data_IF_712513356438
#
_entry.id   IF_712513356438
#
_cell.length_a   1.000
_cell.length_b   1.000
_cell.length_c   1.000
_cell.angle_alpha   90.00
_cell.angle_beta   90.00
_cell.angle_gamma   90.00
#
_symmetry.space_group_name_H-M   'P 1'
#
loop_
_entity.id
_entity.type
_entity.pdbx_description
1 polymer ?
#
# COMPACT_ATOMS: atom_id res chain seq x y z
N UNK A 1 -35.72 5.25 -52.49
CA UNK A 1 -34.23 4.85 -52.44
C UNK A 1 -33.87 5.87 -52.11
N UNK A 2 -33.58 6.12 -50.78
CA UNK A 2 -32.07 5.44 -50.15
C UNK A 2 -30.61 6.75 -50.42
N UNK A 3 -29.57 7.29 -49.60
CA UNK A 3 -29.43 6.51 -48.55
C UNK A 3 -28.78 8.07 -47.34
N UNK A 4 -29.44 8.51 -46.54
CA UNK A 4 -28.48 9.22 -45.43
C UNK A 4 -26.96 8.47 -45.09
N UNK A 5 -25.94 9.14 -45.60
CA UNK A 5 -24.54 8.92 -44.93
C UNK A 5 -24.28 9.17 -43.85
N UNK A 6 -24.32 7.80 -42.80
CA UNK A 6 -23.67 8.39 -41.35
C UNK A 6 -22.35 8.01 -41.57
N UNK A 7 -21.27 9.01 -41.04
CA UNK A 7 -19.53 9.12 -41.03
C UNK A 7 -20.09 8.54 -39.52
N UNK A 8 -19.25 7.66 -39.35
CA UNK A 8 -18.84 6.73 -38.31
C UNK A 8 -17.28 7.05 -37.71
N UNK A 9 -17.39 8.23 -36.88
CA UNK A 9 -15.81 8.47 -36.63
C UNK A 9 -15.37 6.52 -35.40
N UNK A 10 -14.41 6.06 -35.82
CA UNK A 10 -13.92 5.10 -35.68
C UNK A 10 -12.69 5.41 -34.08
N UNK A 11 -12.70 5.91 -33.19
CA UNK A 11 -11.93 5.97 -32.07
C UNK A 11 -11.05 4.72 -32.44
N UNK A 12 -9.64 4.85 -32.56
CA UNK A 12 -9.23 3.75 -32.52
C UNK A 12 -8.57 2.64 -31.09
N UNK A 13 -9.57 2.24 -30.80
CA UNK A 13 -8.95 1.80 -29.25
C UNK A 13 -7.91 0.48 -29.82
N UNK A 14 -6.97 0.75 -29.99
CA UNK A 14 -5.71 0.05 -29.87
C UNK A 14 -5.61 -0.46 -29.16
N UNK A 15 -6.45 -1.90 -29.31
CA UNK A 15 -5.81 -2.82 -28.36
C UNK A 15 -4.69 -3.22 -27.74
N UNK A 16 -4.46 -2.96 -26.43
CA UNK A 16 -2.47 -2.75 -25.92
C UNK A 16 -2.82 -4.39 -26.02
N UNK A 17 -2.10 -5.46 -26.63
CA UNK A 17 -1.72 -7.01 -26.33
C UNK A 17 -1.68 -6.64 -24.50
N UNK A 18 -2.29 -7.88 -24.02
CA UNK A 18 -2.60 -7.93 -22.46
C UNK A 18 -1.58 -9.19 -22.19
N UNK A 19 -0.66 -8.88 -21.53
CA UNK A 19 0.26 -9.93 -21.19
C UNK A 19 -0.40 -10.34 -20.11
N UNK A 20 -0.29 -11.96 -19.11
CA UNK A 20 -0.47 -12.15 -18.34
C UNK A 20 -0.26 -13.73 -17.68
N UNK A 21 0.42 -13.80 -16.54
CA UNK A 21 1.16 -15.06 -15.84
C UNK A 21 0.28 -15.27 -14.45
N UNK A 22 0.23 -16.46 -14.19
CA UNK A 22 -0.29 -17.38 -13.00
C UNK A 22 0.67 -18.28 -12.01
N UNK A 23 1.06 -17.74 -11.03
CA UNK A 23 1.92 -18.52 -9.94
C UNK A 23 0.60 -19.63 -9.35
N UNK A 24 0.68 -20.62 -9.07
CA UNK A 24 0.37 -21.30 -8.25
C UNK A 24 0.74 -21.36 -6.87
N UNK A 25 0.12 -20.98 -5.64
CA UNK A 25 0.82 -21.09 -4.29
C UNK A 25 -0.01 -22.89 -4.15
N UNK A 26 1.55 -23.25 -3.66
CA UNK A 26 1.11 -24.72 -3.27
C UNK A 26 1.40 -25.20 -1.81
N UNK A 27 0.65 -25.91 -1.06
CA UNK A 27 1.29 -26.19 0.53
C UNK A 27 2.17 -27.53 0.13
N UNK A 28 3.22 -27.56 1.22
CA UNK A 28 4.25 -28.60 1.86
C UNK A 28 3.72 -29.29 2.51
N UNK A 29 2.90 -28.83 3.21
CA UNK A 29 1.90 -29.82 4.34
C UNK A 29 0.67 -29.75 4.18
N UNK A 30 -0.54 -29.75 5.18
CA UNK A 30 -1.81 -30.18 4.98
C UNK A 30 -2.45 -28.70 6.08
N UNK A 31 -1.51 -28.21 6.60
CA UNK A 31 -1.74 -27.11 7.98
C UNK A 31 -1.10 -25.64 7.44
N UNK A 32 -0.59 -25.81 5.97
CA UNK A 32 -0.11 -24.42 5.98
C UNK A 32 -1.43 -23.41 5.62
N UNK A 33 -0.70 -22.61 6.09
CA UNK A 33 -1.54 -20.96 5.38
C UNK A 33 -0.51 -19.25 4.89
N UNK A 34 -1.24 -19.23 4.45
CA UNK A 34 -0.64 -17.57 4.13
C UNK A 34 -0.89 -17.03 4.68
N UNK A 35 -0.10 -16.28 5.75
CA UNK A 35 -0.39 -15.18 7.23
C UNK A 35 -0.23 -14.00 6.56
N UNK A 36 1.05 -14.64 5.99
CA UNK A 36 2.04 -12.91 5.91
C UNK A 36 1.85 -12.24 4.41
N UNK A 37 2.24 -11.67 3.76
CA UNK A 37 2.01 -10.57 2.67
C UNK A 37 3.01 -9.49 2.65
N UNK A 38 4.67 -10.14 2.20
CA UNK A 38 5.35 -8.61 1.57
C UNK A 38 5.06 -8.05 0.06
N UNK A 39 4.31 -7.16 -0.26
CA UNK A 39 4.36 -6.48 -1.33
C UNK A 39 5.41 -5.27 -1.55
N UNK A 40 6.60 -5.69 -2.59
CA UNK A 40 7.50 -4.83 -3.08
C UNK A 40 6.90 -4.46 -4.09
N UNK A 41 5.70 -3.49 -4.55
CA UNK A 41 5.29 -3.34 -6.03
C UNK A 41 4.86 -2.22 -6.61
N UNK A 42 4.56 -1.60 -7.34
CA UNK A 42 4.15 -0.78 -7.90
C UNK A 42 2.69 -1.08 -8.71
N UNK A 43 2.06 0.16 -9.42
CA UNK A 43 0.66 -0.33 -9.59
C UNK A 43 -1.11 -1.02 -8.78
N UNK A 44 -1.18 -1.89 -9.27
CA UNK A 44 -2.42 -2.34 -8.33
C UNK A 44 -2.46 -3.86 -7.86
N UNK A 45 -2.88 -3.65 -6.57
CA UNK A 45 -3.13 -5.11 -6.04
C UNK A 45 -4.55 -5.41 -5.43
N UNK A 46 -5.22 -6.62 -5.62
CA UNK A 46 -6.15 -6.88 -5.03
C UNK A 46 -5.67 -7.71 -3.94
N UNK A 47 -6.28 -8.25 -2.88
CA UNK A 47 -5.75 -9.44 -2.22
C UNK A 47 -7.70 -10.29 -1.94
N UNK A 48 -7.78 -10.88 -1.93
CA UNK A 48 -9.07 -11.58 -1.50
C UNK A 48 -8.94 -12.91 -1.40
N UNK A 49 -10.17 -13.43 -0.70
CA UNK A 49 -10.29 -14.61 0.07
C UNK A 49 -11.08 -15.21 -1.03
N UNK A 50 -11.04 -16.65 -1.65
CA UNK A 50 -11.70 -17.26 -2.55
C UNK A 50 -12.09 -18.56 -1.91
N UNK A 51 -13.11 -19.30 -1.56
CA UNK A 51 -13.53 -20.54 -1.33
C UNK A 51 -13.57 -21.89 -2.51
N UNK A 52 -13.01 -22.84 -2.40
CA UNK A 52 -12.94 -24.04 -3.23
C UNK A 52 -11.90 -24.34 -4.57
N UNK A 53 -10.62 -23.98 -3.55
CA UNK A 53 -9.40 -23.64 -4.24
C UNK A 53 -9.38 -25.48 -4.30
N UNK A 54 -8.49 -26.20 -4.71
CA UNK A 54 -8.06 -27.73 -5.12
C UNK A 54 -7.22 -28.26 -3.84
N UNK A 55 -7.35 -29.05 -3.35
CA UNK A 55 -6.38 -29.31 -2.06
C UNK A 55 -5.25 -29.68 -2.67
N UNK A 56 -4.31 -28.90 -1.55
CA UNK A 56 -3.22 -28.56 -1.34
C UNK A 56 -3.04 -27.19 -2.28
N UNK A 57 -3.79 -26.45 -2.58
CA UNK A 57 -3.71 -25.33 -2.84
C UNK A 57 -3.86 -23.92 -2.35
N UNK A 58 -2.53 -23.24 -1.64
CA UNK A 58 -2.72 -21.79 -0.92
C UNK A 58 -3.55 -20.81 -1.16
N UNK A 59 -3.36 -20.67 -2.67
CA UNK A 59 -3.55 -19.48 -3.72
C UNK A 59 -3.43 -19.91 -4.86
N UNK A 60 -3.80 -18.59 -5.87
CA UNK A 60 -2.95 -17.86 -6.68
C UNK A 60 -2.63 -16.71 -6.98
N UNK A 61 -1.52 -16.46 -7.76
CA UNK A 61 -1.09 -14.90 -7.96
C UNK A 61 -1.03 -14.49 -9.64
N UNK A 62 -2.19 -13.80 -9.79
CA UNK A 62 -2.15 -13.09 -10.85
C UNK A 62 -2.08 -12.04 -11.81
N UNK A 63 -0.84 -11.97 -12.36
CA UNK A 63 -0.27 -10.48 -13.03
C UNK A 63 -0.69 -10.14 -13.95
N UNK A 64 -1.19 -9.36 -14.41
CA UNK A 64 -1.40 -8.96 -15.86
C UNK A 64 -0.91 -7.35 -15.83
N UNK A 65 -0.41 -7.31 -17.33
CA UNK A 65 0.08 -5.97 -17.55
C UNK A 65 0.05 -5.71 -19.50
N UNK A 66 0.52 -3.99 -19.70
CA UNK A 66 0.77 -3.97 -21.30
C UNK A 66 1.38 -4.36 -21.77
N UNK A 67 2.68 -5.05 -21.37
CA UNK A 67 3.41 -5.70 -21.98
C UNK A 67 4.39 -6.87 -20.98
N UNK A 68 4.82 -8.31 -21.71
CA UNK A 68 5.63 -8.94 -20.98
C UNK A 68 6.55 -8.76 -20.12
N UNK A 69 7.45 -7.59 -20.84
CA UNK A 69 8.65 -7.23 -19.78
C UNK A 69 7.82 -6.49 -19.12
N UNK A 70 6.86 -5.66 -18.44
CA UNK A 70 6.32 -5.86 -17.16
C UNK A 70 6.00 -7.02 -16.36
N UNK A 71 5.18 -7.70 -16.78
CA UNK A 71 4.86 -9.49 -16.13
C UNK A 71 5.73 -9.94 -16.07
N UNK A 72 6.86 -9.91 -16.78
CA UNK A 72 8.44 -10.67 -16.12
C UNK A 72 8.96 -10.65 -15.47
N UNK A 73 9.08 -9.24 -14.79
CA UNK A 73 9.72 -8.43 -14.34
C UNK A 73 9.02 -8.18 -12.45
N UNK A 74 7.69 -9.25 -12.83
CA UNK A 74 7.46 -9.43 -10.98
C UNK A 74 7.97 -11.17 -10.73
N UNK A 75 8.14 -11.40 -9.73
CA UNK A 75 8.45 -12.44 -8.92
C UNK A 75 7.96 -12.33 -8.06
N UNK A 76 7.09 -13.83 -7.49
CA UNK A 76 6.20 -14.13 -6.65
C UNK A 76 7.06 -15.56 -5.94
N UNK A 77 7.08 -15.35 -4.64
CA UNK A 77 8.05 -16.65 -3.63
C UNK A 77 7.06 -16.32 -2.88
N UNK A 78 7.08 -17.95 -2.23
CA UNK A 78 6.12 -18.35 -1.00
C UNK A 78 7.08 -19.29 -0.46
N UNK A 79 7.10 -18.64 1.12
CA UNK A 79 8.65 -19.57 1.79
C UNK A 79 8.24 -20.48 2.35
N UNK A 80 6.64 -20.92 1.93
CA UNK A 80 6.40 -22.77 2.26
C UNK A 80 7.24 -23.72 1.36
N UNK A 81 8.10 -23.12 0.04
CA UNK A 81 8.01 -24.14 -0.85
C UNK A 81 9.32 -24.91 -0.41
N UNK A 82 10.57 -24.33 0.15
CA UNK A 82 11.95 -25.26 0.16
C UNK A 82 12.59 -24.89 1.82
N UNK A 83 11.98 -25.32 3.28
CA UNK A 83 12.76 -25.10 4.04
C UNK A 83 13.45 -26.18 4.58
N UNK A 84 14.71 -26.64 4.55
CA UNK A 84 15.40 -28.07 4.90
C UNK A 84 16.48 -27.32 6.28
N UNK A 85 16.42 -26.02 6.87
CA UNK A 85 17.34 -25.38 7.56
C UNK A 85 16.32 -25.85 8.94
N UNK A 86 16.58 -26.85 9.74
CA UNK A 86 15.38 -26.99 10.39
C UNK A 86 16.10 -26.05 11.96
N UNK A 87 16.39 -25.17 11.90
CA UNK A 87 17.29 -24.70 12.79
C UNK A 87 17.20 -22.39 13.32
N UNK A 88 16.05 -22.08 12.19
CA UNK A 88 15.92 -20.86 12.76
C UNK A 88 14.53 -20.70 13.67
N UNK A 89 14.34 -20.68 15.06
CA UNK A 89 12.98 -20.37 15.75
C UNK A 89 12.06 -19.05 15.06
N UNK A 90 12.30 -19.01 14.14
CA UNK A 90 11.51 -17.79 13.35
C UNK A 90 11.65 -18.09 12.05
N UNK A 91 11.53 -18.67 11.42
CA UNK A 91 10.89 -19.35 10.35
C UNK A 91 9.41 -19.44 9.87
N UNK A 92 9.10 -18.12 9.04
CA UNK A 92 7.92 -17.46 8.71
C UNK A 92 7.49 -18.29 7.84
N UNK A 93 6.47 -19.80 8.46
CA UNK A 93 6.08 -20.91 7.63
C UNK A 93 4.57 -19.78 6.95
N UNK A 94 4.86 -19.26 6.19
CA UNK A 94 3.25 -18.71 5.64
C UNK A 94 3.65 -17.23 4.46
N UNK A 95 4.99 -16.51 4.62
CA UNK A 95 4.98 -15.75 4.37
C UNK A 95 5.17 -15.80 2.36
N UNK A 96 4.40 -15.03 2.09
CA UNK A 96 4.12 -14.26 0.20
C UNK A 96 5.03 -13.08 0.38
N UNK A 97 5.63 -13.24 -0.49
CA UNK A 97 6.85 -12.27 -1.37
C UNK A 97 6.33 -11.71 -2.60
N UNK A 98 5.57 -10.83 -2.94
CA UNK A 98 5.45 -10.37 -4.57
C UNK A 98 6.29 -9.21 -4.57
N UNK A 99 7.01 -9.29 -5.16
CA UNK A 99 7.95 -8.44 -5.64
C UNK A 99 8.55 -7.60 -7.14
N UNK A 100 8.52 -6.35 -7.46
CA UNK A 100 8.49 -5.85 -9.06
C UNK A 100 10.27 -5.52 -8.98
N UNK A 101 10.89 -5.55 -10.19
CA UNK A 101 12.27 -5.57 -10.68
C UNK A 101 13.38 -5.96 -9.84
N UNK A 102 13.34 -7.47 -10.41
CA UNK A 102 14.51 -8.61 -9.25
C UNK A 102 15.79 -8.24 -10.58
N UNK A 103 16.05 -7.25 -10.85
CA UNK A 103 17.18 -7.01 -11.23
C UNK A 103 17.90 -4.96 -10.45
N UNK A 104 18.91 -4.98 -9.89
CA UNK A 104 19.40 -4.06 -9.38
C UNK A 104 19.47 -2.42 -10.11
N UNK A 105 19.15 -2.47 -11.18
CA UNK A 105 18.86 -1.39 -12.51
C UNK A 105 17.80 -1.52 -13.65
N UNK A 106 16.97 -2.30 -13.49
CA UNK A 106 15.80 -2.15 -14.32
C UNK A 106 14.58 -1.29 -13.60
N UNK A 107 13.99 -1.95 -11.80
CA UNK A 107 13.33 -0.85 -11.33
C UNK A 107 12.48 0.41 -11.40
N UNK A 108 13.60 1.15 -12.23
CA UNK A 108 13.71 2.41 -12.29
C UNK A 108 13.48 2.72 -13.56
N UNK A 109 13.72 1.65 -14.46
CA UNK A 109 13.28 1.62 -15.90
C UNK A 109 11.74 1.26 -16.68
N UNK A 110 11.45 0.30 -15.74
CA UNK A 110 10.13 -0.24 -15.85
C UNK A 110 9.02 0.68 -16.14
N UNK A 111 8.22 0.77 -17.25
CA UNK A 111 7.06 1.85 -17.89
C UNK A 111 6.14 1.22 -18.09
N UNK A 112 4.96 0.94 -17.81
CA UNK A 112 3.66 0.56 -18.34
C UNK A 112 2.50 0.51 -16.71
N UNK A 113 1.35 -0.31 -17.38
CA UNK A 113 0.47 -0.74 -16.00
C UNK A 113 0.60 -2.38 -15.35
N UNK A 114 0.38 -2.27 -14.60
CA UNK A 114 0.37 -3.75 -13.86
C UNK A 114 -1.22 -3.61 -12.52
N UNK A 115 -1.90 -5.04 -13.00
CA UNK A 115 -2.67 -5.49 -11.93
C UNK A 115 -2.06 -6.57 -11.28
N UNK A 116 -2.25 -6.92 -10.36
CA UNK A 116 -1.89 -8.06 -9.68
C UNK A 116 -2.54 -8.44 -8.79
N UNK A 117 -3.44 -10.16 -8.76
CA UNK A 117 -4.42 -10.22 -7.92
C UNK A 117 -4.57 -11.39 -7.42
N UNK A 118 -3.94 -11.47 -5.82
CA UNK A 118 -3.48 -12.33 -4.99
C UNK A 118 -4.96 -13.00 -4.38
N UNK A 119 -5.37 -14.42 -4.93
CA UNK A 119 -6.11 -15.09 -4.16
C UNK A 119 -5.94 -16.24 -3.23
N UNK A 120 -6.25 -16.04 -2.07
CA UNK A 120 -6.13 -17.13 -0.79
C UNK A 120 -7.15 -18.04 -0.65
N UNK A 121 -6.71 -19.37 -0.22
CA UNK A 121 -7.34 -20.26 0.07
C UNK A 121 -8.15 -20.20 1.22
N UNK A 122 -7.47 -19.61 2.16
CA UNK A 122 -7.98 -19.84 3.38
C UNK A 122 -8.61 -18.31 3.88
N UNK A 123 -9.40 -17.86 4.86
CA UNK A 123 -10.01 -16.67 4.82
C UNK A 123 -9.97 -16.51 6.12
N UNK A 124 -9.23 -15.08 6.72
CA UNK A 124 -9.22 -14.70 7.74
C UNK A 124 -7.83 -15.25 9.13
N UNK A 125 -6.89 -15.20 8.32
CA UNK A 125 -5.61 -16.23 8.50
C UNK A 125 -4.83 -14.90 8.46
N UNK A 126 -4.71 -13.71 7.74
CA UNK A 126 -3.63 -12.81 7.62
C UNK A 126 -3.26 -12.49 8.77
N UNK A 127 -2.20 -12.16 9.60
CA UNK A 127 -1.92 -11.16 10.31
C UNK A 127 -0.89 -10.15 10.01
N UNK A 128 -0.29 -10.32 8.93
CA UNK A 128 0.57 -9.39 8.34
C UNK A 128 0.51 -9.05 6.89
N UNK A 129 0.06 -7.64 6.52
CA UNK A 129 0.17 -7.18 5.19
C UNK A 129 1.27 -6.00 5.48
N UNK A 130 2.23 -5.84 4.77
CA UNK A 130 3.26 -5.15 4.41
C UNK A 130 2.58 -4.91 2.57
N UNK A 131 3.02 -3.20 2.76
CA UNK A 131 2.92 -2.66 1.01
C UNK A 131 4.34 -1.54 0.99
N UNK A 132 4.99 -1.75 0.41
CA UNK A 132 6.39 -1.05 0.45
C UNK A 132 6.06 -0.17 -1.07
N UNK A 133 7.20 0.63 -1.42
CA UNK A 133 7.67 1.31 -2.58
C UNK A 133 6.21 1.78 -3.08
N UNK A 134 5.40 1.76 -4.31
CA UNK A 134 4.16 2.66 -4.99
C UNK A 134 3.11 2.34 -5.37
N UNK A 135 2.66 0.66 -4.16
CA UNK A 135 1.26 0.05 -5.50
C UNK A 135 0.37 1.13 -4.22
N UNK A 136 -0.93 0.24 -5.21
CA UNK A 136 -3.02 0.72 -4.60
C UNK A 136 -2.94 -0.88 -4.23
N UNK A 137 -2.88 -0.96 -2.80
CA UNK A 137 -3.24 -2.26 -2.44
C UNK A 137 -4.71 -2.05 -2.06
N UNK A 138 -5.66 -3.33 -2.34
CA UNK A 138 -6.60 -3.30 -1.76
C UNK A 138 -6.80 -5.02 -0.87
N UNK A 139 -7.16 -4.40 0.30
CA UNK A 139 -7.16 -5.77 0.85
C UNK A 139 -8.83 -6.60 1.48
N UNK A 140 -9.49 -7.18 0.51
CA UNK A 140 -10.76 -7.76 0.32
C UNK A 140 -11.58 -7.85 1.97
N UNK A 141 -12.91 -8.31 2.11
CA UNK A 141 -13.39 -8.56 3.18
C UNK A 141 -13.02 -10.26 3.39
N UNK A 142 -12.80 -10.88 4.25
CA UNK A 142 -12.16 -12.42 4.32
C UNK A 142 -10.97 -12.61 4.34
N UNK A 143 -9.73 -11.69 3.98
CA UNK A 143 -8.44 -11.73 3.81
C UNK A 143 -8.08 -11.86 5.53
N UNK A 144 -7.87 -10.85 6.15
CA UNK A 144 -7.09 -10.75 7.76
C UNK A 144 -7.74 -11.46 8.66
N UNK A 145 -6.99 -11.92 9.69
CA UNK A 145 -7.82 -12.38 10.54
C UNK A 145 -8.55 -11.13 11.56
N UNK A 146 -10.17 -11.28 12.07
CA UNK A 146 -10.43 -10.82 12.45
C UNK A 146 -11.16 -11.27 14.00
N UNK A 147 -10.73 -12.43 14.39
CA UNK A 147 -11.37 -12.74 15.30
C UNK A 147 -10.29 -13.79 16.21
N UNK A 148 -9.14 -13.01 16.77
CA UNK A 148 -8.43 -14.16 18.21
C UNK A 148 -7.84 -13.38 19.11
N UNK A 149 -8.01 -13.93 20.23
CA UNK A 149 -7.50 -13.36 21.33
C UNK A 149 -5.98 -13.12 21.56
N UNK A 150 -5.40 -14.20 21.03
CA UNK A 150 -3.75 -13.87 20.54
C UNK A 150 -3.13 -13.36 19.50
N UNK A 151 -3.94 -12.73 18.39
CA UNK A 151 -3.71 -12.89 17.23
C UNK A 151 -3.25 -11.03 17.36
N UNK A 152 -1.91 -10.90 16.43
CA UNK A 152 -1.60 -9.54 16.14
C UNK A 152 -1.84 -8.90 14.94
N UNK A 153 -2.69 -8.37 14.81
CA UNK A 153 -2.48 -7.52 13.30
C UNK A 153 -2.17 -6.45 13.03
N UNK A 154 -0.81 -6.94 12.06
CA UNK A 154 -0.29 -5.52 11.44
C UNK A 154 -0.85 -4.85 9.85
N UNK A 155 -0.55 -4.15 9.96
CA UNK A 155 -0.92 -3.32 8.59
C UNK A 155 0.13 -2.05 8.21
N UNK A 156 0.94 -2.85 7.46
CA UNK A 156 2.42 -1.61 7.03
C UNK A 156 2.48 -1.24 5.62
N UNK A 157 2.12 0.43 5.25
CA UNK A 157 2.19 1.24 3.72
C UNK A 157 3.36 2.12 4.27
N UNK A 158 4.28 1.68 3.11
CA UNK A 158 5.48 2.93 3.38
C UNK A 158 6.00 3.46 1.79
N UNK A 159 7.14 4.41 1.66
CA UNK A 159 6.64 4.44 0.41
C UNK A 159 6.16 5.60 -0.17
N UNK A 160 5.47 5.22 -0.84
CA UNK A 160 4.25 5.72 -2.00
C UNK A 160 2.97 5.15 -2.10
N UNK A 161 2.66 4.24 -1.41
CA UNK A 161 1.71 3.28 -1.65
C UNK A 161 0.78 3.80 -0.91
N UNK A 162 -0.25 3.00 -0.97
CA UNK A 162 -1.75 3.45 -0.70
C UNK A 162 -2.37 1.95 -0.29
N UNK A 163 -2.67 1.65 0.72
CA UNK A 163 -3.35 0.49 1.52
C UNK A 163 -5.15 0.41 2.32
N UNK A 164 -6.28 0.05 1.13
CA UNK A 164 -7.39 0.12 1.61
C UNK A 164 -7.44 -1.50 2.27
N UNK A 165 -8.04 -0.90 3.50
CA UNK A 165 -8.59 -2.82 3.99
C UNK A 165 -10.47 -2.55 3.97
N UNK A 166 -10.67 -3.02 3.25
CA UNK A 166 -12.18 -2.73 2.78
C UNK A 166 -12.95 -4.58 3.28
N UNK A 167 -13.25 -4.08 4.22
CA UNK A 167 -14.07 -5.28 5.09
C UNK A 167 -15.08 -4.27 6.08
N UNK A 168 -15.68 -3.34 5.78
CA UNK A 168 -16.51 -2.56 6.45
C UNK A 168 -18.32 -3.40 6.79
N UNK A 169 -18.23 -4.71 6.44
CA UNK A 169 -19.11 -5.41 7.55
C UNK A 169 -18.66 -6.26 8.31
N UNK A 170 -17.22 -6.39 8.38
CA UNK A 170 -16.84 -7.09 9.37
C UNK A 170 -15.72 -6.55 10.56
N UNK A 171 -15.87 -7.27 11.72
CA UNK A 171 -16.11 -6.41 13.14
C UNK A 171 -14.29 -7.49 13.34
N UNK A 172 -13.64 -6.73 14.26
CA UNK A 172 -11.72 -6.61 14.50
C UNK A 172 -12.14 -7.44 15.84
N UNK A 173 -12.06 -8.35 16.45
CA UNK A 173 -11.05 -8.73 18.07
C UNK A 173 -10.12 -9.24 17.46
N UNK A 174 -9.03 -8.66 17.87
CA UNK A 174 -7.71 -9.45 18.46
C UNK A 174 -7.23 -8.73 19.51
N UNK A 175 -5.52 -9.22 20.01
CA UNK A 175 -4.91 -9.09 21.16
C UNK A 175 -4.43 -7.73 20.82
N UNK A 176 -3.83 -7.51 19.65
CA UNK A 176 -2.86 -5.97 19.44
C UNK A 176 -3.58 -6.22 17.86
N UNK A 177 -3.33 -4.55 17.51
CA UNK A 177 -3.85 -3.89 16.36
C UNK A 177 -2.72 -2.78 16.20
N UNK A 178 -1.76 -3.22 15.29
CA UNK A 178 -0.81 -2.01 14.63
C UNK A 178 -1.48 -1.49 12.94
N UNK A 179 -1.22 -0.04 13.11
CA UNK A 179 -1.50 0.19 11.85
C UNK A 179 -0.38 1.24 11.33
N UNK A 180 0.74 0.85 10.62
CA UNK A 180 1.79 1.54 10.62
C UNK A 180 1.94 2.61 8.95
N UNK A 181 1.92 3.86 8.72
CA UNK A 181 2.25 4.32 7.65
C UNK A 181 3.18 5.43 7.58
N UNK A 182 4.62 5.36 6.64
CA UNK A 182 5.47 5.59 6.87
C UNK A 182 5.78 6.51 5.22
N UNK A 183 7.09 7.67 5.28
CA UNK A 183 6.87 8.21 4.13
C UNK A 183 5.83 8.91 3.44
N UNK A 184 5.24 9.10 2.29
CA UNK A 184 4.10 9.63 1.75
C UNK A 184 2.96 8.83 1.40
N UNK A 185 3.22 7.23 2.37
CA UNK A 185 2.34 6.43 2.23
C UNK A 185 0.83 7.13 2.98
N UNK A 186 -0.46 6.45 2.41
CA UNK A 186 -1.49 6.40 3.11
C UNK A 186 -2.06 5.11 3.21
N UNK A 187 -2.90 4.37 4.94
CA UNK A 187 -3.53 3.67 5.33
C UNK A 187 -4.63 3.71 5.20
N UNK A 188 -5.79 3.36 4.70
CA UNK A 188 -7.48 3.08 5.12
C UNK A 188 -7.61 1.84 5.95
N UNK A 189 -7.89 1.92 7.15
CA UNK A 189 -7.95 0.46 7.34
C UNK A 189 -10.12 0.65 7.48
N UNK A 190 -11.39 -0.09 6.89
CA UNK A 190 -12.31 0.46 6.87
C UNK A 190 -13.13 -1.16 7.37
N UNK A 191 -13.22 -1.32 8.59
CA UNK A 191 -14.35 -2.36 9.34
C UNK A 191 -15.68 -1.71 9.79
N UNK A 192 -15.84 -2.78 10.24
CA UNK A 192 -17.18 -2.55 10.94
C UNK A 192 -16.99 -1.50 12.23
N UNK A 193 -16.39 -2.66 13.04
CA UNK A 193 -15.73 -2.10 14.77
C UNK A 193 -14.53 -2.70 14.78
N UNK A 194 -14.30 -2.26 16.16
CA UNK A 194 -12.40 -2.38 16.42
C UNK A 194 -12.26 -2.70 18.02
N UNK A 195 -12.33 -4.42 18.35
CA UNK A 195 -12.24 -4.85 20.38
C UNK A 195 -10.79 -4.99 20.28
N UNK A 196 -10.01 -4.49 20.92
CA UNK A 196 -8.79 -4.70 21.01
C UNK A 196 -8.09 -5.19 22.71
N UNK A 197 -7.64 -6.23 23.06
CA UNK A 197 -7.83 -6.64 24.36
C UNK A 197 -6.71 -5.83 24.79
N UNK A 198 -5.10 -5.77 24.42
CA UNK A 198 -3.83 -5.16 24.62
C UNK A 198 -4.03 -4.32 24.12
N UNK A 199 -3.31 -3.99 22.92
CA UNK A 199 -2.82 -2.39 22.90
C UNK A 199 -3.20 -2.55 20.99
N UNK A 200 -3.59 -1.30 20.69
CA UNK A 200 -4.10 -0.66 19.39
C UNK A 200 -3.29 0.60 19.31
N UNK A 201 -1.88 0.20 18.00
CA UNK A 201 -1.01 1.12 18.18
C UNK A 201 -0.98 1.63 16.52
N UNK A 202 -1.06 3.29 16.47
CA UNK A 202 -1.37 3.63 15.22
C UNK A 202 -0.17 4.29 15.29
N UNK A 203 0.72 4.03 13.48
CA UNK A 203 1.67 5.21 13.56
C UNK A 203 1.82 6.20 12.01
N UNK A 204 1.98 7.13 12.20
CA UNK A 204 2.17 8.36 10.59
C UNK A 204 3.20 9.11 11.09
N UNK A 205 4.96 8.17 9.85
CA UNK A 205 5.96 9.06 10.07
C UNK A 205 5.56 9.76 8.79
N UNK A 206 6.55 11.12 8.27
CA UNK A 206 7.17 11.54 7.54
C UNK A 206 5.88 12.55 6.84
N UNK A 207 5.25 12.33 5.67
CA UNK A 207 3.95 12.96 5.07
C UNK A 207 2.74 11.82 5.04
N UNK A 208 3.14 11.16 6.00
CA UNK A 208 2.32 9.64 5.19
C UNK A 208 0.82 9.93 6.72
N UNK A 209 -0.48 9.08 6.08
CA UNK A 209 -1.27 9.18 6.39
C UNK A 209 -2.35 8.05 7.06
N UNK A 210 -2.61 7.54 8.93
CA UNK A 210 -3.51 6.42 8.78
C UNK A 210 -4.65 7.01 8.95
N UNK A 211 -5.65 6.44 8.47
CA UNK A 211 -7.22 6.68 8.28
C UNK A 211 -7.98 5.33 9.46
N UNK A 212 -8.55 5.43 10.06
CA UNK A 212 -9.07 3.84 11.08
C UNK A 212 -10.67 4.43 10.62
N UNK A 213 -11.53 3.59 9.83
CA UNK A 213 -12.89 3.94 9.46
C UNK A 213 -13.69 3.07 10.40
N UNK A 214 -14.25 3.09 11.48
CA UNK A 214 -14.82 2.15 12.39
C UNK A 214 -16.03 2.85 12.72
N UNK A 215 -17.01 2.13 13.06
CA UNK A 215 -18.54 2.62 14.15
C UNK A 215 -17.30 3.12 15.50
N UNK A 216 -16.99 1.81 16.18
CA UNK A 216 -16.13 1.60 17.27
C UNK A 216 -15.25 1.45 17.58
N UNK A 217 -14.13 2.06 18.12
CA UNK A 217 -12.56 1.62 18.64
C UNK A 217 -12.68 1.19 20.34
N UNK A 218 -12.44 0.10 20.57
CA UNK A 218 -12.14 -0.20 22.05
C UNK A 218 -10.68 -0.84 22.24
N UNK A 219 -10.14 -0.18 23.18
CA UNK A 219 -8.92 -0.79 23.69
C UNK A 219 -8.49 -1.21 24.82
N UNK A 220 -7.33 -2.07 25.55
CA UNK A 220 -7.16 -1.48 26.73
C UNK A 220 -5.89 -0.35 26.86
N UNK A 221 -4.97 -0.42 25.73
CA UNK A 221 -3.78 0.51 25.15
C UNK A 221 -4.40 1.37 23.73
N UNK A 222 -4.73 2.37 23.73
CA UNK A 222 -4.08 3.50 22.61
C UNK A 222 -2.86 4.03 22.68
N UNK A 223 -2.19 3.80 21.34
CA UNK A 223 -1.25 4.53 20.77
C UNK A 223 -1.06 4.98 19.96
N UNK A 224 -1.09 6.13 19.37
CA UNK A 224 -1.10 7.47 18.39
C UNK A 224 0.26 7.94 18.54
N UNK A 225 0.55 7.64 17.45
CA UNK A 225 1.94 8.60 17.16
C UNK A 225 2.32 9.16 15.92
N UNK A 226 2.53 10.53 16.07
CA UNK A 226 2.71 11.21 14.76
C UNK A 226 4.39 11.80 14.77
N UNK A 227 4.76 11.86 13.36
CA UNK A 227 6.07 12.35 13.18
C UNK A 227 6.38 13.29 12.22
N UNK A 228 6.66 14.24 11.94
CA UNK A 228 7.10 14.98 11.13
C UNK A 228 6.37 15.91 10.36
N UNK A 229 4.93 15.23 9.47
CA UNK A 229 4.00 16.26 9.07
C UNK A 229 2.92 14.89 9.17
N UNK A 230 3.10 13.53 9.73
CA UNK A 230 2.21 12.54 9.34
C UNK A 230 0.80 12.78 10.24
N UNK A 231 -0.03 11.79 9.48
CA UNK A 231 -1.81 12.46 10.49
C UNK A 231 -2.30 11.05 10.63
N UNK A 232 -3.23 11.24 11.87
CA UNK A 232 -3.86 9.88 12.09
C UNK A 232 -5.45 10.21 11.79
N UNK A 233 -5.98 9.56 11.50
CA UNK A 233 -7.44 9.85 11.81
C UNK A 233 -8.49 8.98 12.02
N UNK A 234 -9.62 8.98 13.07
CA UNK A 234 -10.24 8.20 13.46
C UNK A 234 -11.58 8.59 13.64
N UNK A 235 -12.40 7.60 12.94
CA UNK A 235 -13.56 8.31 12.53
C UNK A 235 -14.45 7.98 13.41
N UNK A 236 -14.43 7.09 14.59
CA UNK A 236 -15.46 6.72 15.06
C UNK A 236 -16.15 7.03 16.36
N UNK A 237 -17.30 7.11 16.29
CA UNK A 237 -18.36 7.60 16.95
C UNK A 237 -18.16 7.46 18.71
N UNK A 238 -17.31 6.13 18.70
CA UNK A 238 -16.92 5.71 20.14
C UNK A 238 -15.46 4.77 20.34
N UNK A 239 -14.52 5.87 21.23
CA UNK A 239 -13.42 5.58 21.34
C UNK A 239 -12.92 5.27 22.62
N UNK A 240 -12.73 4.31 22.88
CA UNK A 240 -12.49 4.04 24.86
C UNK A 240 -11.26 2.73 24.64
N UNK A 241 -10.35 3.49 25.69
CA UNK A 241 -9.13 3.40 25.75
C UNK A 241 -8.65 3.41 27.42
N UNK A 242 -8.46 2.33 28.43
CA UNK A 242 -7.79 2.26 29.69
C UNK A 242 -7.09 3.21 29.66
N UNK A 243 -5.88 3.41 29.21
CA UNK A 243 -4.78 4.40 28.78
C UNK A 243 -4.39 4.62 27.43
N UNK A 244 -3.83 6.11 27.62
CA UNK A 244 -4.30 6.73 26.38
C UNK A 244 -3.11 7.95 25.98
N UNK A 245 -2.01 7.18 24.67
CA UNK A 245 -1.08 8.18 24.67
C UNK A 245 -0.69 8.53 23.10
N UNK A 246 -1.03 10.15 23.35
CA UNK A 246 -1.03 10.62 22.02
C UNK A 246 0.43 11.72 21.58
N UNK A 247 1.17 11.65 20.50
CA UNK A 247 2.01 12.29 20.25
C UNK A 247 1.73 13.38 19.08
N UNK A 248 1.96 15.09 19.47
CA UNK A 248 1.54 15.23 18.42
C UNK A 248 -0.01 15.60 18.27
N UNK A 249 -0.74 15.81 19.41
CA UNK A 249 -2.33 15.70 19.58
C UNK A 249 -3.02 16.81 17.86
N UNK A 250 -2.17 17.74 17.50
CA UNK A 250 -2.42 18.66 16.76
C UNK A 250 -3.03 17.58 15.18
N UNK A 251 -1.97 16.49 14.93
CA UNK A 251 -2.24 15.59 13.71
C UNK A 251 -3.16 14.47 13.96
N UNK A 252 -3.56 13.99 15.31
CA UNK A 252 -4.77 13.20 15.77
C UNK A 252 -6.05 14.10 15.28
N UNK A 253 -6.89 13.27 14.89
CA UNK A 253 -8.12 13.76 14.39
C UNK A 253 -8.89 13.15 14.53
N UNK A 254 -10.28 12.93 15.97
CA UNK A 254 -11.37 12.49 16.16
C UNK A 254 -12.45 12.65 16.46
N UNK A 255 -13.01 13.51 14.89
CA UNK A 255 -13.96 14.36 14.76
C UNK A 255 -15.43 14.01 15.22
N UNK A 256 -16.00 12.65 15.35
CA UNK A 256 -16.62 12.19 15.05
C UNK A 256 -16.71 11.30 17.11
N UNK A 257 -16.02 11.63 17.25
CA UNK A 257 -15.69 10.60 19.04
C UNK A 257 -16.32 11.54 19.91
N UNK A 258 -17.39 10.50 21.03
CA UNK A 258 -17.76 11.55 22.01
C UNK A 258 -16.51 12.12 22.90
N UNK A 259 -15.29 10.95 23.14
CA UNK A 259 -14.08 11.54 24.07
C UNK A 259 -12.92 11.76 22.88
N UNK A 260 -12.42 13.04 22.68
CA UNK A 260 -10.92 12.72 21.72
C UNK A 260 -9.92 13.09 22.74
N UNK A 261 -10.07 12.69 23.88
CA UNK A 261 -9.04 12.28 24.49
C UNK A 261 -8.14 13.84 24.96
N UNK A 262 -6.80 13.89 24.23
CA UNK A 262 -6.27 15.13 24.13
C UNK A 262 -6.24 15.58 22.56
N UNK A 263 -6.53 15.25 21.88
CA UNK A 263 -6.59 15.40 20.54
C UNK A 263 -7.27 16.44 19.77
N UNK A 264 -6.54 17.47 19.17
CA UNK A 264 -6.84 18.21 18.71
C UNK A 264 -6.81 18.56 17.03
N UNK A 265 -6.60 17.78 16.20
CA UNK A 265 -6.78 17.60 15.02
C UNK A 265 -8.18 17.93 13.94
N UNK A 266 -8.64 18.24 12.92
CA UNK A 266 -9.59 18.99 12.19
C UNK A 266 -9.54 17.77 11.00
N UNK A 267 -9.36 16.94 10.72
CA UNK A 267 -9.03 15.96 9.72
C UNK A 267 -10.59 15.06 9.49
N UNK A 268 -11.03 15.58 8.92
CA UNK A 268 -12.83 14.87 9.03
C UNK A 268 -13.05 13.26 8.77
N UNK A 269 -11.63 12.71 8.38
CA UNK A 269 -11.80 11.31 8.46
C UNK A 269 -12.58 10.77 7.53
N UNK A 270 -12.70 11.49 6.02
CA UNK A 270 -13.97 10.70 4.86
C UNK A 270 -13.07 9.91 4.71
N UNK A 271 -14.11 8.67 3.91
CA UNK A 271 -13.73 7.37 3.43
C UNK A 271 -13.22 7.86 1.79
N UNK A 272 -12.13 7.43 1.68
CA UNK A 272 -11.10 7.60 0.35
C UNK A 272 -12.11 6.70 -0.51
N UNK A 273 -11.99 6.69 -2.20
CA UNK A 273 -13.01 5.76 -2.97
C UNK A 273 -11.66 4.52 -3.34
N UNK A 274 -12.79 3.78 -2.65
CA UNK A 274 -11.17 2.23 -3.40
C UNK A 274 -10.94 1.91 -4.81
N UNK A 275 -10.00 2.09 -5.10
CA UNK A 275 -9.22 1.80 -6.50
C UNK A 275 -10.60 0.73 -7.69
N UNK A 276 -10.43 1.28 -8.81
CA UNK A 276 -10.88 -0.18 -9.31
C UNK A 276 -9.81 -1.08 -9.86
N UNK A 277 -10.52 -2.02 -10.27
CA UNK A 277 -9.74 -3.55 -10.14
C UNK A 277 -9.15 -3.74 -11.68
N UNK A 278 -8.21 -2.69 -12.36
CA UNK A 278 -7.71 -2.24 -13.42
C UNK A 278 -6.01 -2.13 -12.93
N UNK A 279 -5.27 -2.37 -13.94
CA UNK A 279 -3.87 -2.21 -14.50
C UNK A 279 -3.64 -0.80 -13.59
N UNK A 280 -2.87 -0.26 -12.97
CA UNK A 280 -2.19 0.81 -12.79
C UNK A 280 -0.75 1.50 -13.29
N UNK A 281 -0.28 2.40 -13.37
CA UNK A 281 0.66 2.68 -13.77
C UNK A 281 2.03 2.21 -13.02
N UNK A 282 3.25 1.67 -13.29
CA UNK A 282 4.21 1.35 -12.40
C UNK A 282 5.36 2.43 -12.06
N UNK A 283 5.27 3.35 -13.17
CA UNK A 283 6.34 4.42 -12.73
C UNK A 283 5.90 5.57 -13.20
N UNK A 284 6.73 7.05 -12.71
CA UNK A 284 6.15 8.21 -12.72
C UNK A 284 5.75 8.68 -14.54
N UNK A 285 6.61 8.07 -15.36
CA UNK A 285 6.48 7.71 -17.09
C UNK A 285 5.30 7.45 -17.35
N UNK A 286 4.36 6.42 -16.95
CA UNK A 286 3.30 6.51 -17.16
C UNK A 286 2.01 7.42 -16.98
N UNK A 287 2.40 8.08 -15.99
CA UNK A 287 1.04 8.59 -15.05
C UNK A 287 1.17 9.56 -15.87
N UNK A 288 2.33 10.51 -16.36
CA UNK A 288 2.08 11.37 -17.60
C UNK A 288 1.16 11.34 -19.09
N UNK A 289 0.98 10.05 -19.49
CA UNK A 289 0.40 9.68 -20.34
C UNK A 289 -0.82 9.30 -20.78
N UNK A 290 -1.31 9.57 -19.16
CA UNK A 290 -3.13 9.46 -18.72
C UNK A 290 -3.93 10.84 -18.94
N UNK A 291 -2.99 12.02 -20.07
CA UNK A 291 -4.08 13.48 -19.77
C UNK A 291 -4.51 12.61 -21.53
N UNK A 292 -6.16 12.00 -21.06
CA UNK A 292 -7.06 12.27 -21.61
C UNK A 292 -7.19 13.47 -22.60
N UNK A 293 -7.55 13.28 -24.02
CA UNK A 293 -7.79 14.70 -24.80
C UNK A 293 -7.75 15.91 -24.53
N UNK A 294 -7.07 16.47 -25.01
CA UNK A 294 -7.51 17.98 -25.87
C UNK A 294 -6.41 18.22 -26.66
N UNK A 295 -6.79 18.22 -27.69
CA UNK A 295 -6.22 18.42 -29.21
C UNK A 295 -5.97 20.21 -29.46
N UNK A 296 -4.95 20.56 -28.65
CA UNK A 296 -4.28 21.88 -28.97
C UNK A 296 -3.73 22.03 -29.91
N UNK A 297 -4.92 22.21 -31.27
CA UNK A 297 -4.43 22.98 -32.29
C UNK A 297 -3.06 23.89 -32.61
N UNK A 298 -1.96 22.91 -33.00
CA UNK A 298 -0.75 23.68 -33.18
C UNK A 298 -0.90 24.59 -34.11
N UNK A 299 -0.76 25.94 -34.13
CA UNK A 299 -0.41 27.46 -34.71
C UNK A 299 0.71 27.44 -34.68
N UNK A 300 1.45 27.07 -36.00
CA UNK A 300 2.74 27.17 -36.14
C UNK A 300 2.99 28.66 -36.64
N UNK A 301 3.95 29.51 -35.70
CA UNK A 301 4.43 30.31 -35.53
C UNK A 301 5.76 30.06 -35.97
N UNK A 302 5.83 31.07 -37.33
CA UNK A 302 7.25 30.82 -37.98
C UNK A 302 8.64 32.02 -37.75
N UNK A 303 9.44 31.75 -36.92
CA UNK A 303 10.30 32.78 -36.41
C UNK A 303 11.65 32.73 -37.25
N UNK A 304 11.42 33.73 -37.75
CA UNK A 304 12.84 34.02 -39.47
C UNK A 304 13.94 34.21 -38.47
N UNK A 305 15.68 34.40 -38.77
CA UNK A 305 16.70 34.39 -38.02
C UNK A 305 17.30 35.29 -38.22
N UNK A 306 17.99 35.97 -37.21
CA UNK A 306 18.49 37.54 -37.09
C UNK A 306 19.91 37.30 -36.23
N UNK A 307 21.03 37.11 -37.00
CA UNK A 307 22.58 37.83 -36.22
C UNK A 307 23.08 38.20 -35.20
N UNK A 308 23.85 37.15 -34.91
CA UNK A 308 25.23 37.63 -34.21
C UNK A 308 25.36 38.94 -34.03
N UNK A 309 25.65 39.71 -33.11
CA UNK A 309 27.02 39.99 -32.45
C UNK A 309 27.41 40.12 -30.70
N UNK A 310 28.50 40.19 -30.80
CA UNK A 310 29.77 40.12 -29.58
C UNK A 310 29.11 41.22 -28.38
N UNK A 311 29.69 40.94 -27.44
CA UNK A 311 30.50 41.49 -26.77
C UNK A 311 30.68 41.16 -24.81
N UNK A 312 31.82 40.36 -24.67
CA UNK A 312 32.68 40.81 -23.21
C UNK A 312 31.86 40.98 -21.96
N UNK A 313 33.19 40.42 -20.95
CA UNK A 313 33.23 40.42 -19.49
C UNK A 313 32.72 39.45 -18.84
N UNK A 314 33.25 38.63 -18.24
CA UNK A 314 33.92 38.74 -17.05
C UNK A 314 33.38 38.48 -15.65
N UNK A 315 32.57 37.35 -15.16
CA UNK A 315 33.59 37.51 -13.35
C UNK A 315 32.79 36.67 -12.51
N UNK A 316 33.76 35.24 -11.88
CA UNK A 316 33.68 34.95 -10.47
C UNK A 316 32.12 34.68 -10.23
N UNK A 317 31.28 33.42 -9.87
CA UNK A 317 31.96 32.84 -8.29
C UNK A 317 31.12 31.86 -8.70
N UNK A 318 32.35 31.03 -7.75
CA UNK A 318 32.71 29.20 -7.02
C UNK A 318 30.88 29.53 -6.34
N UNK A 319 30.94 28.07 -6.35
CA UNK A 319 30.29 27.18 -5.44
C UNK A 319 29.90 25.74 -5.69
N UNK A 320 30.94 24.71 -5.57
CA UNK A 320 30.74 23.47 -5.64
C UNK A 320 29.01 22.91 -4.63
N UNK A 321 28.29 22.33 -4.80
CA UNK A 321 28.23 21.36 -3.85
C UNK A 321 27.85 20.08 -4.06
N UNK A 322 28.86 19.52 -3.34
CA UNK A 322 28.65 17.85 -3.43
C UNK A 322 27.65 17.53 -2.72
N UNK A 323 26.69 15.86 -2.56
CA UNK A 323 25.62 15.58 -1.66
C UNK A 323 26.43 14.78 -0.86
N UNK A 324 26.07 15.46 0.34
CA UNK A 324 26.42 14.73 1.40
C UNK A 324 25.51 13.34 2.04
N UNK A 325 25.74 12.50 1.79
CA UNK A 325 25.02 11.27 2.46
C UNK A 325 24.16 11.48 3.64
N UNK A 326 23.03 11.22 3.87
CA UNK A 326 22.85 11.23 5.85
C UNK A 326 22.51 10.18 5.61
N UNK A 327 23.22 8.94 6.74
CA UNK A 327 23.44 8.05 7.18
C UNK A 327 22.23 7.99 7.58
N UNK A 328 20.99 7.02 7.68
CA UNK A 328 20.13 7.16 8.71
C UNK A 328 20.20 5.61 9.85
N UNK A 329 20.51 6.05 10.88
CA UNK A 329 21.08 4.53 11.88
C UNK A 329 19.26 4.38 12.32
N UNK A 330 18.97 3.39 12.02
CA UNK A 330 17.96 2.79 13.11
C UNK A 330 18.57 2.42 14.34
N UNK A 331 17.24 3.10 14.82
CA UNK A 331 17.75 2.62 16.61
C UNK A 331 16.59 1.97 16.99
N UNK A 332 16.80 0.46 17.23
CA UNK A 332 16.20 -0.64 17.75
C UNK A 332 15.83 -0.08 19.13
N UNK A 333 14.81 0.21 19.86
CA UNK A 333 14.30 0.45 21.33
C UNK A 333 13.82 -1.10 21.95
N UNK A 334 14.66 -1.87 22.20
CA UNK A 334 14.62 -3.05 23.20
C UNK A 334 13.66 -2.57 24.25
N UNK A 335 13.19 -3.51 24.03
CA UNK A 335 12.15 -3.31 25.84
C UNK A 335 12.91 -4.05 27.00
N UNK A 336 13.13 -3.28 27.79
CA UNK A 336 13.50 -3.36 29.27
C UNK A 336 12.19 -3.80 30.21
N UNK A 337 11.97 -5.11 30.49
CA UNK A 337 10.98 -5.72 31.45
C UNK A 337 11.72 -5.67 32.55
N UNK A 338 11.84 -4.20 33.93
CA UNK A 338 12.50 -4.77 34.87
C UNK A 338 11.35 -5.27 35.73
N UNK A 339 10.87 -6.40 36.14
CA UNK A 339 10.52 -7.02 37.38
C UNK A 339 11.39 -6.34 38.80
N UNK A 340 10.28 -5.77 39.63
CA UNK A 340 10.54 -5.75 41.62
C UNK A 340 9.61 -5.73 41.69
N UNK A 341 8.68 -6.82 42.44
CA UNK A 341 8.26 -6.97 44.00
C UNK A 341 7.02 -8.14 43.88
#
# INVERSE_FOLDING_TARGET
>A
MNIHALLLVAASMTARATAKFTWTLNSASTDDTIDSIDLDLAGRVYVSYVSGLPSGVLGYVNVSGDSQAVVDAVTVINDDANDTDDNDTNDNDGELNVRIGNSTSTATTLSGYLLTEIFLASSGVVTDVKSQRSAQVVVEDGVLVSSSTTAELQVEASGSSAVYVSAASTAVSVRQLQLDAAGTAKLQFNVKSVSVTDEAKFEAQGSAAVSMLASSLEASQLELETQSTGTICISALQVTATNYQGQDASRISMPNASSKYDSTGSLACDESSIPTREPSCVSSACASSSTSGTSATATVVTSAPTTTNDDDASDDNNASSTPRLAALVFAVIGVVTAGLL
#
